data_IF_453208265650
#
_entry.id   IF_453208265650
#
_cell.length_a   1.000
_cell.length_b   1.000
_cell.length_c   1.000
_cell.angle_alpha   90.00
_cell.angle_beta   90.00
_cell.angle_gamma   90.00
#
_symmetry.space_group_name_H-M   'P 1'
#
loop_
_entity.id
_entity.type
_entity.pdbx_description
1 polymer ?
#
# COMPACT_ATOMS: atom_id res chain seq x y z
N UNK A 1 1.80 1.65 -1.39
CA UNK A 1 2.26 1.57 -0.29
C UNK A 1 3.89 0.69 -0.05
N UNK A 2 4.41 1.21 0.22
CA UNK A 2 5.62 -0.18 1.06
C UNK A 2 5.30 -0.72 1.89
N UNK A 3 5.40 -2.00 2.22
CA UNK A 3 5.16 -3.13 3.01
C UNK A 3 6.79 -3.50 3.84
N UNK A 4 6.78 -4.45 4.39
CA UNK A 4 7.74 -4.93 4.65
C UNK A 4 9.32 -4.91 3.79
N UNK A 5 9.11 -5.62 2.70
CA UNK A 5 10.01 -6.56 1.88
C UNK A 5 10.46 -5.02 1.23
N UNK A 6 9.76 -4.36 1.02
CA UNK A 6 9.96 -3.35 0.52
C UNK A 6 10.59 -2.07 0.90
N UNK A 7 10.63 -1.93 2.24
CA UNK A 7 11.58 -1.29 3.44
C UNK A 7 12.51 -2.63 3.58
N UNK A 8 12.85 -3.46 3.67
CA UNK A 8 13.76 -4.19 4.11
C UNK A 8 14.76 -4.07 3.20
N UNK A 9 13.89 -4.24 1.52
CA UNK A 9 15.92 -4.00 0.39
C UNK A 9 15.64 -2.11 0.51
N UNK A 10 14.92 -1.12 0.61
CA UNK A 10 15.60 -0.11 0.98
C UNK A 10 16.50 -0.06 2.02
N UNK A 11 16.23 -0.66 3.01
CA UNK A 11 17.24 -0.42 4.23
C UNK A 11 18.53 -1.16 3.71
N UNK A 12 18.53 -2.44 3.05
CA UNK A 12 19.70 -2.67 2.79
C UNK A 12 20.57 -2.55 1.80
N UNK A 13 19.96 -1.48 0.94
CA UNK A 13 20.66 -0.90 -0.69
C UNK A 13 20.68 0.47 0.40
N UNK A 14 20.45 1.31 1.05
CA UNK A 14 20.98 2.34 1.88
C UNK A 14 22.26 1.83 2.94
N UNK A 15 22.18 0.51 3.68
CA UNK A 15 22.89 0.61 4.81
C UNK A 15 24.41 1.05 3.89
N UNK A 16 25.24 0.54 2.84
CA UNK A 16 26.32 0.74 2.30
C UNK A 16 26.90 2.10 1.89
N UNK A 17 25.34 3.02 1.95
CA UNK A 17 25.65 4.62 1.17
C UNK A 17 25.66 5.44 2.68
N UNK A 18 25.17 5.02 3.14
CA UNK A 18 25.12 6.04 4.66
C UNK A 18 25.87 5.96 5.89
N UNK A 19 25.55 3.89 6.13
CA UNK A 19 26.20 3.89 7.74
C UNK A 19 28.21 3.98 7.86
N UNK A 20 28.24 4.83 9.01
CA UNK A 20 29.38 5.41 9.51
C UNK A 20 29.56 6.71 8.88
N UNK A 21 28.47 7.55 7.90
CA UNK A 21 28.53 9.27 7.39
C UNK A 21 27.96 10.06 8.80
N UNK A 22 28.40 10.89 8.54
CA UNK A 22 27.81 12.24 9.16
C UNK A 22 27.43 13.16 8.85
N UNK A 23 25.88 13.64 9.37
CA UNK A 23 24.43 14.54 8.98
C UNK A 23 25.33 15.81 8.80
N UNK A 24 25.83 16.38 7.91
CA UNK A 24 26.48 17.82 8.06
C UNK A 24 25.78 18.91 8.06
N UNK A 25 23.90 18.38 7.38
CA UNK A 25 22.80 19.37 7.33
C UNK A 25 21.84 18.85 7.38
N UNK A 26 20.82 19.34 7.61
CA UNK A 26 19.12 18.76 7.69
C UNK A 26 18.58 19.86 6.94
N UNK A 27 18.16 19.31 5.40
CA UNK A 27 17.15 20.44 5.23
C UNK A 27 15.64 19.68 5.13
N UNK A 28 15.31 20.44 5.97
CA UNK A 28 13.25 20.23 5.89
C UNK A 28 12.83 21.15 5.11
N UNK A 29 12.26 20.85 3.84
CA UNK A 29 11.79 21.68 2.22
C UNK A 29 10.66 21.49 2.51
N UNK A 30 9.69 20.86 2.95
CA UNK A 30 8.44 20.46 3.40
C UNK A 30 8.24 19.99 5.17
N UNK A 31 8.00 20.86 6.07
CA UNK A 31 7.44 21.19 7.40
C UNK A 31 7.03 19.88 7.46
N UNK A 32 5.91 19.22 6.78
CA UNK A 32 4.35 18.52 7.18
C UNK A 32 5.13 16.96 8.12
N UNK A 33 6.21 16.88 6.98
CA UNK A 33 7.50 15.61 7.15
C UNK A 33 7.41 15.22 8.34
N UNK A 34 8.10 16.35 9.55
CA UNK A 34 8.53 16.50 10.43
C UNK A 34 7.15 16.68 11.42
N UNK A 35 5.96 16.47 11.08
CA UNK A 35 4.84 17.42 12.42
C UNK A 35 5.24 15.58 12.86
N UNK A 36 4.40 15.96 14.18
CA UNK A 36 4.36 17.33 15.34
C UNK A 36 5.39 17.59 15.60
N UNK A 37 6.63 17.32 14.90
CA UNK A 37 8.10 17.80 15.60
C UNK A 37 8.26 18.98 15.13
N UNK A 38 8.87 20.04 15.44
CA UNK A 38 9.18 21.57 15.13
C UNK A 38 10.19 20.83 14.00
N UNK A 39 10.55 21.75 12.48
CA UNK A 39 11.28 21.33 11.35
C UNK A 39 13.41 21.57 12.15
N UNK A 40 12.91 22.76 12.58
CA UNK A 40 14.57 23.19 13.03
C UNK A 40 15.20 22.57 14.17
N UNK A 41 14.13 22.14 15.29
CA UNK A 41 14.77 20.96 16.24
C UNK A 41 15.18 20.10 15.82
N UNK A 42 14.62 19.39 14.96
CA UNK A 42 14.75 18.02 13.90
C UNK A 42 16.06 18.35 13.20
N UNK A 43 16.42 19.25 12.47
CA UNK A 43 17.42 19.63 11.84
C UNK A 43 18.71 20.07 12.86
N UNK A 44 17.80 21.10 13.62
CA UNK A 44 19.56 21.11 14.76
C UNK A 44 20.11 19.66 15.25
N UNK A 45 18.87 19.28 16.08
CA UNK A 45 19.71 18.15 17.11
C UNK A 45 20.60 17.13 16.25
N UNK A 46 19.83 16.23 14.86
CA UNK A 46 20.39 15.51 14.26
C UNK A 46 21.87 16.10 13.08
N UNK A 47 21.94 17.36 12.82
CA UNK A 47 23.16 17.87 12.82
C UNK A 47 23.93 17.44 13.41
N UNK A 48 25.25 17.21 12.81
CA UNK A 48 26.52 16.54 12.80
C UNK A 48 26.41 15.52 13.75
N UNK A 49 25.91 14.42 14.52
CA UNK A 49 25.10 13.01 14.32
C UNK A 49 26.14 12.54 13.34
N UNK A 50 26.08 11.50 13.64
CA UNK A 50 27.06 9.95 13.13
C UNK A 50 26.17 8.56 12.62
N UNK A 51 25.33 8.32 11.66
CA UNK A 51 24.88 7.05 11.27
C UNK A 51 25.41 6.02 11.80
N UNK A 52 24.97 5.51 12.94
CA UNK A 52 26.15 4.61 12.87
C UNK A 52 25.26 2.71 12.62
N UNK A 53 23.80 2.62 12.74
CA UNK A 53 23.02 1.61 12.14
C UNK A 53 22.41 2.33 11.06
N UNK A 54 22.24 1.09 10.12
CA UNK A 54 20.76 1.53 9.55
C UNK A 54 20.22 0.03 9.32
N UNK A 55 19.03 0.13 10.14
CA UNK A 55 18.22 -1.09 9.92
C UNK A 55 16.32 -0.47 9.87
N UNK A 56 15.71 -2.12 10.03
CA UNK A 56 14.18 -1.62 10.14
C UNK A 56 13.74 -2.26 10.87
N UNK A 57 12.00 -1.75 11.72
CA UNK A 57 10.91 -2.45 12.12
C UNK A 57 10.23 -2.14 11.68
N UNK A 58 9.21 -3.04 11.46
CA UNK A 58 8.21 -3.27 11.04
C UNK A 58 8.30 -2.46 9.47
N UNK A 59 7.64 -1.49 9.22
CA UNK A 59 7.56 -0.36 7.52
C UNK A 59 8.35 0.80 7.99
N UNK A 60 9.18 0.66 9.59
CA UNK A 60 9.76 1.55 9.32
C UNK A 60 11.70 1.45 9.03
N UNK A 61 12.11 2.83 8.74
CA UNK A 61 13.31 3.00 8.29
C UNK A 61 14.11 3.36 9.59
N UNK A 62 15.22 2.82 10.11
CA UNK A 62 15.89 3.45 11.31
C UNK A 62 17.15 3.73 11.34
N UNK A 63 17.88 4.78 10.81
CA UNK A 63 18.88 5.49 11.42
C UNK A 63 19.24 5.90 12.71
N UNK A 64 19.79 4.52 13.24
CA UNK A 64 20.49 4.84 14.93
C UNK A 64 21.79 5.63 14.68
N UNK A 65 21.89 6.84 15.12
CA UNK A 65 22.82 7.81 15.32
C UNK A 65 23.72 7.66 16.57
N UNK A 66 24.59 8.24 16.67
CA UNK A 66 25.24 8.24 17.59
C UNK A 66 24.47 9.09 19.60
N UNK A 67 23.73 9.65 18.87
CA UNK A 67 22.86 10.18 19.94
C UNK A 67 21.81 10.32 19.27
N UNK A 68 20.62 9.43 19.90
CA UNK A 68 19.03 9.42 19.03
C UNK A 68 18.99 8.84 18.12
N UNK A 69 18.11 9.01 17.57
CA UNK A 69 17.34 7.89 16.59
C UNK A 69 16.59 8.23 15.65
N UNK A 70 16.67 8.54 14.06
CA UNK A 70 16.10 9.50 13.23
C UNK A 70 15.04 7.96 12.53
N UNK A 71 13.84 8.14 12.23
CA UNK A 71 12.67 7.36 11.77
C UNK A 71 12.05 7.99 10.15
N UNK A 72 11.93 7.01 9.22
CA UNK A 72 11.20 7.13 8.70
C UNK A 72 10.40 6.14 8.17
N UNK A 73 9.10 6.83 7.68
CA UNK A 73 7.49 5.90 7.60
C UNK A 73 7.26 6.45 6.18
N UNK A 74 7.32 5.65 4.96
CA UNK A 74 7.08 6.18 3.75
C UNK A 74 5.43 5.93 3.42
N UNK A 75 4.39 5.81 4.34
CA UNK A 75 3.45 5.18 4.02
C UNK A 75 3.15 4.93 2.75
N UNK A 76 2.21 5.36 1.72
CA UNK A 76 1.96 5.19 0.53
C UNK A 76 3.04 5.08 -0.78
N UNK A 77 3.61 6.52 -1.06
CA UNK A 77 4.78 6.61 -1.91
C UNK A 77 5.84 7.41 -1.71
N UNK A 78 6.02 7.54 -0.46
CA UNK A 78 7.61 7.86 -0.12
C UNK A 78 8.28 7.04 -0.46
N UNK A 79 9.30 7.66 -1.10
CA UNK A 79 10.87 7.39 -1.23
C UNK A 79 12.29 7.85 -0.67
N UNK A 80 13.21 6.93 -1.53
CA UNK A 80 14.54 7.80 -1.35
C UNK A 80 15.52 7.57 -1.98
N UNK A 81 15.74 9.14 -2.36
CA UNK A 81 16.44 9.72 -3.84
C UNK A 81 17.81 9.86 -3.32
N UNK A 82 18.98 9.80 -4.01
CA UNK A 82 20.47 9.98 -3.59
C UNK A 82 20.89 10.82 -4.49
N UNK A 83 21.66 12.26 -3.86
CA UNK A 83 21.92 13.09 -4.37
C UNK A 83 23.14 13.10 -4.53
N UNK A 84 24.49 13.68 -5.74
CA UNK A 84 25.81 13.17 -5.17
C UNK A 84 26.47 14.59 -4.52
N UNK A 85 25.65 15.67 -4.13
CA UNK A 85 26.09 16.64 -3.40
C UNK A 85 24.91 17.73 -3.10
N UNK A 86 24.71 19.06 -2.36
CA UNK A 86 23.84 20.03 -1.98
C UNK A 86 23.93 20.91 -3.34
N UNK A 87 24.36 20.90 -4.15
CA UNK A 87 24.36 21.30 -5.56
C UNK A 87 23.44 21.00 -6.39
N UNK A 88 23.36 19.51 -7.01
CA UNK A 88 22.70 18.83 -7.52
C UNK A 88 21.11 18.55 -6.59
N UNK A 89 21.51 18.56 -5.24
CA UNK A 89 20.05 19.09 -4.61
C UNK A 89 19.06 20.09 -4.70
N UNK A 90 20.06 21.13 -5.00
CA UNK A 90 19.18 22.28 -5.35
C UNK A 90 18.88 22.55 -6.35
N UNK A 91 19.55 22.27 -7.65
CA UNK A 91 18.68 22.15 -9.00
C UNK A 91 17.69 20.97 -9.65
N UNK A 92 17.87 20.17 -8.29
CA UNK A 92 16.58 18.69 -8.67
C UNK A 92 15.24 18.79 -7.66
N UNK A 93 15.21 19.33 -6.46
CA UNK A 93 14.15 19.10 -5.76
C UNK A 93 13.84 20.30 -5.69
N UNK A 94 12.35 19.74 -5.88
CA UNK A 94 11.22 21.20 -5.99
C UNK A 94 11.67 21.94 -6.88
N UNK A 95 12.24 22.14 -8.27
CA UNK A 95 12.37 23.06 -9.64
C UNK A 95 11.19 22.77 -10.08
N UNK A 96 9.95 23.37 -9.88
CA UNK A 96 9.36 22.94 -11.38
C UNK A 96 8.47 21.62 -11.28
N UNK A 97 8.19 21.52 -12.95
CA UNK A 97 7.36 20.53 -13.32
C UNK A 97 8.42 19.23 -13.64
N UNK A 98 9.52 19.47 -13.96
CA UNK A 98 10.74 18.58 -14.06
C UNK A 98 11.25 18.31 -12.34
N UNK A 99 11.10 18.72 -11.27
CA UNK A 99 11.60 18.47 -10.12
C UNK A 99 11.12 17.39 -9.89
N UNK A 100 11.91 16.52 -8.63
CA UNK A 100 11.90 15.46 -7.73
C UNK A 100 11.08 16.60 -6.05
N UNK A 101 10.01 16.06 -6.03
CA UNK A 101 9.15 15.79 -4.62
C UNK A 101 9.95 15.88 -3.49
N UNK A 102 11.03 16.74 -2.80
CA UNK A 102 11.67 16.17 -2.13
C UNK A 102 11.05 17.15 -0.26
N UNK A 103 10.90 15.89 0.61
CA UNK A 103 10.29 17.14 2.03
C UNK A 103 10.97 17.25 3.04
N UNK A 104 12.30 16.42 2.86
CA UNK A 104 13.15 16.61 4.05
C UNK A 104 15.03 15.86 3.12
N UNK A 105 15.97 16.51 3.19
CA UNK A 105 17.00 16.04 2.97
C UNK A 105 18.31 16.06 3.85
N UNK A 106 19.14 14.73 4.04
CA UNK A 106 20.45 14.70 4.97
C UNK A 106 21.33 14.60 4.28
N UNK A 107 21.95 15.56 4.41
CA UNK A 107 23.65 16.48 3.72
C UNK A 107 24.43 15.18 4.08
N UNK A 108 25.36 14.38 4.06
CA UNK A 108 26.45 13.58 4.53
C UNK A 108 27.95 14.07 4.19
N UNK A 109 28.68 13.77 4.38
CA UNK A 109 29.65 14.04 4.36
C UNK A 109 30.18 13.40 3.25
N UNK A 110 29.37 12.41 2.31
CA UNK A 110 29.29 11.83 1.00
C UNK A 110 28.06 11.87 0.50
N UNK A 111 27.75 12.75 -0.17
CA UNK A 111 26.21 13.14 -0.95
C UNK A 111 25.16 13.40 -0.40
N UNK A 112 23.72 13.22 -0.15
CA UNK A 112 22.62 13.82 -0.04
C UNK A 112 21.46 12.70 -0.14
N UNK A 113 20.75 12.02 1.56
CA UNK A 113 20.08 11.30 1.04
C UNK A 113 18.45 11.91 0.93
N UNK A 114 17.57 11.80 0.26
CA UNK A 114 16.58 12.59 0.14
C UNK A 114 15.35 11.95 0.47
N UNK A 115 14.54 12.59 1.64
CA UNK A 115 13.28 11.86 1.85
C UNK A 115 12.47 12.57 1.19
N UNK A 116 11.80 11.80 -0.39
CA UNK A 116 10.88 12.43 -1.52
C UNK A 116 9.53 11.48 -1.14
N UNK A 117 8.30 12.63 -1.04
CA UNK A 117 6.71 12.25 -1.24
C UNK A 117 5.91 12.92 -2.04
N UNK A 118 5.52 12.77 -2.93
CA UNK A 118 4.64 13.33 -3.58
C UNK A 118 3.42 14.31 -2.92
N UNK A 119 2.87 12.71 -2.04
CA UNK A 119 1.65 13.21 -1.48
C UNK A 119 1.90 13.66 0.02
N UNK A 120 3.02 13.90 0.56
CA UNK A 120 3.34 14.06 1.87
C UNK A 120 2.63 13.35 2.84
N UNK A 121 2.46 12.02 2.60
CA UNK A 121 1.63 11.31 3.79
C UNK A 121 3.05 10.75 4.74
N UNK A 122 4.28 10.88 3.88
CA UNK A 122 5.50 10.05 4.87
C UNK A 122 5.80 10.63 5.59
N UNK A 123 6.79 10.55 6.91
CA UNK A 123 7.21 11.27 7.88
C UNK A 123 9.08 10.73 7.83
N UNK A 124 9.45 11.65 8.85
CA UNK A 124 10.64 11.89 9.21
C UNK A 124 10.96 12.52 10.61
N UNK A 125 10.82 11.36 11.87
CA UNK A 125 11.11 11.89 13.28
C UNK A 125 12.13 11.86 13.68
N UNK A 126 12.76 12.43 14.90
CA UNK A 126 13.69 12.39 15.57
C UNK A 126 13.27 12.37 16.80
N UNK A 127 14.03 10.87 17.77
CA UNK A 127 14.07 10.64 19.12
C UNK A 127 14.94 10.37 19.72
N UNK A 128 14.58 10.12 20.98
CA UNK A 128 16.23 10.15 21.87
C UNK A 128 16.27 8.58 21.54
N UNK A 129 15.72 7.66 21.57
CA UNK A 129 15.93 6.30 21.69
C UNK A 129 14.68 5.37 21.26
N UNK A 130 14.43 4.48 20.78
CA UNK A 130 13.48 3.37 20.07
C UNK A 130 12.17 3.46 20.90
N UNK A 131 12.28 3.66 22.34
CA UNK A 131 11.50 3.77 23.51
C UNK A 131 10.55 4.84 23.54
N UNK A 132 11.01 5.90 22.73
CA UNK A 132 10.28 7.17 22.61
C UNK A 132 9.63 7.58 21.55
N UNK A 133 9.61 6.50 20.34
CA UNK A 133 8.56 6.47 19.67
C UNK A 133 7.43 5.79 19.62
N UNK A 134 5.77 6.31 19.80
CA UNK A 134 5.03 5.40 19.55
C UNK A 134 4.54 4.59 19.06
N UNK A 135 4.99 4.66 17.32
CA UNK A 135 4.99 3.73 16.66
C UNK A 135 5.72 2.92 16.40
N UNK A 136 7.15 3.11 17.00
CA UNK A 136 7.68 1.44 17.22
C UNK A 136 7.15 0.66 18.52
N UNK A 137 6.81 1.73 19.45
CA UNK A 137 6.40 0.52 20.91
C UNK A 137 4.97 -0.11 20.64
N UNK A 138 4.44 0.53 19.85
CA UNK A 138 2.88 -0.13 19.70
C UNK A 138 3.52 -1.24 18.52
N UNK A 139 4.26 -1.87 18.16
CA UNK A 139 4.78 -2.51 17.32
C UNK A 139 4.71 -4.11 17.79
N UNK A 140 3.80 -5.03 17.14
CA UNK A 140 4.01 -6.86 18.09
C UNK A 140 4.81 -7.01 17.11
N UNK A 141 5.55 -8.10 17.01
CA UNK A 141 6.73 -9.10 16.84
C UNK A 141 6.64 -9.04 15.02
N UNK A 142 7.95 -8.64 14.86
CA UNK A 142 8.58 -8.44 13.23
C UNK A 142 8.39 -9.50 12.14
N UNK A 143 7.02 -10.20 11.15
CA UNK A 143 7.34 -10.57 9.92
C UNK A 143 8.34 -11.49 9.76
N UNK A 144 10.22 -10.52 10.10
CA UNK A 144 11.08 -10.93 9.27
C UNK A 144 12.07 -11.54 10.42
N UNK A 145 11.22 -11.18 11.60
CA UNK A 145 12.67 -11.51 12.85
C UNK A 145 12.33 -13.18 12.91
N UNK A 146 13.78 -13.56 13.53
CA UNK A 146 13.96 -15.02 14.11
C UNK A 146 12.83 -15.29 15.17
N UNK A 147 12.48 -13.84 16.21
CA UNK A 147 11.52 -14.35 16.72
C UNK A 147 10.35 -14.60 16.27
N UNK A 148 10.11 -14.39 15.22
CA UNK A 148 8.63 -14.86 14.57
C UNK A 148 8.32 -16.15 14.15
N UNK A 149 8.54 -17.13 15.46
CA UNK A 149 8.35 -18.60 15.22
C UNK A 149 6.69 -18.87 15.25
N UNK A 150 6.49 -20.47 14.65
CA UNK A 150 4.89 -20.56 14.85
C UNK A 150 4.35 -21.06 15.89
N UNK A 151 5.00 -21.18 16.79
CA UNK A 151 4.73 -21.17 18.06
C UNK A 151 4.00 -19.78 18.71
N UNK A 152 5.00 -18.98 18.86
CA UNK A 152 4.73 -17.27 19.07
C UNK A 152 3.32 -17.17 18.35
N UNK A 153 3.53 -17.56 16.70
CA UNK A 153 2.02 -17.00 15.85
C UNK A 153 0.83 -17.48 16.05
N UNK A 154 1.30 -19.12 16.72
CA UNK A 154 -0.50 -19.41 17.16
C UNK A 154 -0.56 -19.08 18.09
N UNK A 155 0.20 -18.43 19.35
CA UNK A 155 -0.42 -18.22 20.74
C UNK A 155 -1.15 -16.53 20.02
N UNK A 156 -0.49 -15.69 19.42
CA UNK A 156 -1.35 -14.36 18.79
C UNK A 156 -2.37 -14.72 17.91
N UNK A 157 -2.88 -15.65 17.59
CA UNK A 157 -3.78 -16.62 16.66
C UNK A 157 -5.11 -16.66 17.70
N UNK A 158 -4.85 -17.36 18.38
CA UNK A 158 -5.48 -17.88 19.31
C UNK A 158 -6.30 -16.93 20.27
N UNK A 159 -5.64 -15.96 20.62
CA UNK A 159 -5.89 -14.54 21.79
C UNK A 159 -6.90 -13.99 20.68
N UNK A 160 -7.08 -14.17 19.39
CA UNK A 160 -7.62 -13.01 18.30
C UNK A 160 -8.99 -13.43 17.75
N UNK A 161 -10.20 -12.97 18.35
CA UNK A 161 -11.56 -13.38 17.36
C UNK A 161 -11.76 -12.57 15.83
N UNK A 162 -10.75 -11.71 15.89
CA UNK A 162 -11.07 -10.57 14.35
C UNK A 162 -10.45 -11.94 13.06
N UNK A 163 -11.41 -12.20 12.03
CA UNK A 163 -11.00 -12.49 10.79
C UNK A 163 -9.49 -12.18 10.21
N UNK A 164 -8.96 -13.77 9.35
CA UNK A 164 -7.52 -13.66 9.74
C UNK A 164 -6.61 -12.39 8.89
N UNK A 165 -7.74 -11.85 7.97
CA UNK A 165 -7.05 -10.85 6.70
C UNK A 165 -6.95 -9.22 7.92
N UNK A 166 -7.88 -9.76 8.73
CA UNK A 166 -7.78 -7.90 9.55
C UNK A 166 -6.78 -8.06 10.55
N UNK A 167 -6.64 -9.44 10.99
CA UNK A 167 -5.60 -9.59 12.24
C UNK A 167 -3.63 -9.93 11.38
N UNK A 168 -3.66 -10.25 10.38
CA UNK A 168 -2.64 -9.95 10.11
C UNK A 168 -2.30 -8.39 9.77
N UNK A 169 -3.25 -7.79 8.99
CA UNK A 169 -3.04 -6.35 9.12
C UNK A 169 -2.78 -5.21 10.68
N UNK A 170 -2.88 -5.87 11.77
CA UNK A 170 -2.99 -5.43 12.89
C UNK A 170 -1.04 -5.67 13.04
N UNK A 171 -0.93 -4.22 13.09
CA UNK A 171 0.48 -4.07 12.71
C UNK A 171 1.22 -4.06 14.91
N UNK A 172 0.07 -4.34 15.65
CA UNK A 172 0.19 -4.49 17.25
C UNK A 172 0.51 -5.93 17.68
N UNK A 173 -0.06 -7.03 16.57
CA UNK A 173 0.25 -8.13 16.33
C UNK A 173 1.40 -9.07 15.61
N UNK A 174 1.55 -8.57 14.42
CA UNK A 174 2.44 -8.87 13.38
C UNK A 174 2.89 -7.98 12.82
N UNK A 175 4.05 -7.04 12.74
CA UNK A 175 4.52 -6.11 12.43
C UNK A 175 5.24 -6.52 10.65
N UNK A 176 4.94 -5.54 9.87
CA UNK A 176 5.26 -5.41 8.41
C UNK A 176 4.05 -5.89 7.12
N UNK A 177 3.49 -6.99 7.77
CA UNK A 177 2.62 -7.02 6.73
C UNK A 177 1.51 -6.17 6.54
N UNK A 178 1.60 -5.77 5.11
CA UNK A 178 0.08 -5.06 4.49
C UNK A 178 -0.90 -5.82 3.89
N UNK A 179 -1.59 -5.13 3.01
CA UNK A 179 -2.73 -5.79 2.44
C UNK A 179 -2.01 -6.19 1.10
N UNK A 180 -1.46 -6.23 0.41
CA UNK A 180 -0.50 -7.61 -0.66
C UNK A 180 -0.24 -8.85 0.15
N UNK A 181 0.56 -8.81 0.94
CA UNK A 181 0.68 -9.59 1.48
C UNK A 181 0.42 -10.81 2.56
N UNK A 182 -0.39 -10.04 2.92
CA UNK A 182 -2.05 -10.34 3.49
C UNK A 182 -2.80 -11.44 2.97
N UNK A 183 -3.36 -10.84 1.84
CA UNK A 183 -3.91 -11.35 0.27
C UNK A 183 -2.49 -12.80 -0.20
N UNK A 184 -1.58 -12.66 -0.11
CA UNK A 184 -1.00 -13.62 -0.99
C UNK A 184 -0.45 -14.82 0.15
N UNK A 185 -0.40 -14.50 1.47
CA UNK A 185 0.04 -15.54 2.63
C UNK A 185 -1.53 -16.22 2.67
N UNK A 186 -2.59 -15.90 2.72
CA UNK A 186 -3.64 -16.44 2.85
C UNK A 186 -4.04 -17.68 1.95
N UNK A 187 -3.85 -16.90 0.55
CA UNK A 187 -3.91 -17.65 -0.76
C UNK A 187 -2.71 -18.91 -0.75
N UNK A 188 -1.54 -18.72 -0.49
CA UNK A 188 -0.41 -19.74 0.16
C UNK A 188 -1.21 -20.65 1.27
N UNK A 189 -1.63 -19.96 1.62
CA UNK A 189 -1.78 -21.10 3.07
C UNK A 189 -3.33 -21.76 2.51
N UNK A 190 -3.83 -21.62 1.48
CA UNK A 190 -5.18 -21.66 1.50
C UNK A 190 -6.51 -21.96 2.73
N UNK A 191 -6.49 -20.30 2.93
CA UNK A 191 -7.27 -20.15 4.45
C UNK A 191 -8.10 -19.05 4.13
N UNK A 192 -9.81 -18.69 4.39
CA UNK A 192 -10.69 -18.02 3.94
C UNK A 192 -10.18 -16.75 5.26
N UNK A 193 -9.68 -15.30 4.18
CA UNK A 193 -9.24 -14.23 4.63
C UNK A 193 -10.60 -13.78 6.27
N UNK A 194 -11.93 -14.15 5.84
CA UNK A 194 -12.95 -13.83 6.83
C UNK A 194 -12.97 -15.47 7.74
N UNK A 195 -12.38 -16.05 7.99
CA UNK A 195 -12.03 -17.03 9.09
C UNK A 195 -12.10 -16.24 10.05
N UNK A 196 -12.13 -17.15 11.72
CA UNK A 196 -11.75 -16.17 12.40
C UNK A 196 -10.65 -16.75 13.05
N UNK A 197 -9.48 -16.16 13.61
CA UNK A 197 -8.17 -16.14 14.04
C UNK A 197 -7.95 -17.37 14.82
N UNK A 198 -8.94 -17.08 15.68
CA UNK A 198 -8.89 -18.01 16.96
C UNK A 198 -9.03 -19.94 16.63
N UNK A 199 -9.76 -19.68 15.28
CA UNK A 199 -10.76 -20.96 14.67
C UNK A 199 -9.39 -21.82 14.17
N UNK A 200 -8.21 -21.42 13.54
CA UNK A 200 -6.89 -22.09 13.13
C UNK A 200 -6.48 -23.45 13.99
N UNK A 201 -7.07 -24.79 13.04
CA UNK A 201 -5.89 -25.33 14.00
C UNK A 201 -4.65 -25.24 13.92
N UNK A 202 -3.93 -26.27 14.88
CA UNK A 202 -2.63 -26.17 14.72
C UNK A 202 -1.52 -26.22 13.45
N UNK A 203 -1.86 -27.07 12.82
CA UNK A 203 -1.39 -27.35 11.41
C UNK A 203 -1.64 -26.13 10.66
N UNK A 204 -2.98 -25.50 10.50
CA UNK A 204 -3.32 -24.74 9.63
C UNK A 204 -2.49 -23.45 9.93
N UNK A 205 -2.34 -22.95 11.31
CA UNK A 205 -1.27 -21.79 11.92
C UNK A 205 -0.35 -22.11 11.22
N UNK A 206 0.37 -23.30 11.57
CA UNK A 206 1.97 -23.64 11.20
C UNK A 206 1.76 -23.14 9.37
N UNK A 207 0.75 -23.99 8.79
CA UNK A 207 1.42 -23.81 7.26
C UNK A 207 0.68 -22.32 7.13
N UNK A 208 -0.40 -21.12 7.41
CA UNK A 208 0.21 -19.90 7.25
C UNK A 208 1.31 -19.28 8.35
N UNK A 209 2.13 -19.31 8.90
CA UNK A 209 3.52 -19.18 9.48
C UNK A 209 4.25 -19.19 8.15
N UNK A 210 4.44 -20.41 7.64
CA UNK A 210 5.59 -21.14 7.02
C UNK A 210 5.14 -20.48 5.31
N UNK A 211 3.64 -19.98 4.85
CA UNK A 211 3.32 -19.23 4.01
C UNK A 211 3.37 -17.64 3.93
N UNK A 212 3.66 -16.87 5.20
CA UNK A 212 3.98 -15.72 5.22
C UNK A 212 5.34 -15.18 5.51
N UNK A 213 6.11 -15.96 5.84
CA UNK A 213 7.57 -16.22 6.02
C UNK A 213 7.77 -16.56 4.32
N UNK A 214 7.40 -17.59 3.44
CA UNK A 214 7.60 -17.94 2.24
C UNK A 214 7.92 -16.59 0.88
N UNK A 215 6.18 -16.18 1.29
CA UNK A 215 5.76 -14.77 0.80
C UNK A 215 6.97 -13.69 0.74
N UNK A 216 6.86 -13.50 1.96
CA UNK A 216 8.02 -12.47 3.05
C UNK A 216 8.94 -12.42 1.52
N UNK A 217 9.79 -13.74 1.85
CA UNK A 217 11.09 -14.02 1.94
C UNK A 217 11.31 -13.73 -0.14
N UNK A 218 10.45 -14.12 -0.75
CA UNK A 218 10.36 -14.35 -1.99
C UNK A 218 10.36 -12.43 -2.91
N UNK A 219 9.28 -11.88 -1.94
CA UNK A 219 9.27 -10.66 -2.46
C UNK A 219 10.08 -9.59 -2.13
N UNK A 220 10.97 -10.10 -0.89
CA UNK A 220 11.98 -9.44 -0.65
C UNK A 220 13.20 -9.49 -1.57
N UNK A 221 13.27 -11.07 -1.85
CA UNK A 221 14.14 -11.40 -3.63
C UNK A 221 14.18 -10.52 -4.91
N UNK A 222 12.64 -10.49 -4.81
CA UNK A 222 12.10 -9.44 -6.06
C UNK A 222 12.15 -8.10 -5.74
N UNK A 223 12.55 -7.62 -4.49
CA UNK A 223 12.87 -5.89 -4.20
C UNK A 223 13.94 -6.07 -4.46
N UNK A 224 15.50 -6.85 -4.09
CA UNK A 224 16.90 -6.83 -4.14
C UNK A 224 17.62 -7.13 -5.84
N UNK A 225 16.60 -7.61 -6.46
CA UNK A 225 16.97 -7.67 -7.80
C UNK A 225 16.16 -7.28 -9.37
N UNK A 226 16.02 -5.80 -9.75
CA UNK A 226 17.60 -5.12 -9.18
C UNK A 226 17.16 -4.30 -8.06
N UNK A 227 17.91 -4.21 -7.29
CA UNK A 227 18.31 -3.14 -5.90
C UNK A 227 17.38 -1.87 -6.66
N UNK A 228 16.73 -1.23 -5.18
CA UNK A 228 16.32 0.03 -5.60
C UNK A 228 17.59 1.07 -5.78
N UNK A 229 17.44 1.74 -7.24
CA UNK A 229 18.30 2.79 -7.85
C UNK A 229 18.35 4.15 -7.64
N UNK A 230 18.51 4.29 -6.03
CA UNK A 230 17.81 5.69 -5.89
C UNK A 230 18.63 6.91 -6.55
N UNK A 231 19.34 7.00 -7.31
CA UNK A 231 19.52 8.60 -8.30
C UNK A 231 18.79 8.66 -9.07
N UNK A 232 17.67 7.52 -9.71
CA UNK A 232 16.59 7.36 -10.57
C UNK A 232 15.19 7.71 -10.07
N UNK A 233 14.56 8.81 -10.17
CA UNK A 233 13.68 9.27 -9.64
C UNK A 233 12.39 8.65 -9.86
N UNK A 234 12.43 7.84 -10.61
CA UNK A 234 10.71 6.98 -11.55
C UNK A 234 11.76 5.48 -10.62
N UNK A 235 12.75 4.87 -9.82
CA UNK A 235 12.88 3.93 -9.68
C UNK A 235 11.58 3.24 -8.42
N UNK A 236 11.18 2.78 -8.90
CA UNK A 236 10.08 1.24 -8.27
C UNK A 236 10.55 -0.23 -8.33
N UNK A 237 9.79 -1.00 -7.21
CA UNK A 237 10.13 -2.08 -7.18
C UNK A 237 9.08 -3.10 -8.75
N UNK A 238 10.02 -2.91 -9.61
CA UNK A 238 9.73 -3.64 -10.90
C UNK A 238 9.33 -5.09 -10.60
N UNK A 239 8.41 -5.54 -11.41
CA UNK A 239 8.32 -7.27 -11.52
C UNK A 239 7.47 -7.86 -10.28
N UNK A 240 7.28 -7.59 -9.32
CA UNK A 240 6.49 -7.63 -7.79
C UNK A 240 5.02 -8.39 -8.58
N UNK A 241 4.37 -7.86 -9.53
CA UNK A 241 3.22 -8.11 -10.22
C UNK A 241 3.24 -9.78 -10.26
N UNK A 242 4.68 -10.21 -11.20
CA UNK A 242 4.77 -11.70 -11.74
C UNK A 242 5.00 -12.62 -10.41
N UNK A 243 5.11 -12.46 -9.29
CA UNK A 243 5.11 -13.12 -8.60
C UNK A 243 3.54 -13.05 -7.60
N UNK A 244 2.67 -12.09 -7.78
CA UNK A 244 1.42 -11.65 -7.18
C UNK A 244 0.41 -13.47 -8.04
N UNK A 245 0.06 -13.88 -6.99
CA UNK A 245 -1.34 -15.15 -7.29
C UNK A 245 -2.27 -14.53 -6.95
N UNK A 246 -3.04 -13.74 -6.14
CA UNK A 246 -4.26 -12.99 -5.71
C UNK A 246 -4.46 -11.74 -5.82
N UNK A 247 -3.73 -10.65 -5.32
CA UNK A 247 -3.63 -9.59 -4.86
C UNK A 247 -3.61 -9.10 -6.62
N UNK A 248 -4.29 -8.36 -6.65
CA UNK A 248 -4.65 -6.66 -7.66
C UNK A 248 -4.98 -8.04 -9.17
N UNK A 249 -5.77 -9.32 -8.94
CA UNK A 249 -6.03 -10.18 -9.69
C UNK A 249 -7.67 -10.54 -9.97
N UNK A 250 -8.47 -9.51 -9.79
CA UNK A 250 -9.34 -9.84 -9.91
C UNK A 250 -9.84 -10.28 -10.94
N UNK A 251 -10.86 -11.43 -11.30
CA UNK A 251 -11.39 -11.50 -12.30
C UNK A 251 -10.35 -12.89 -13.09
N UNK A 252 -9.24 -12.52 -12.60
CA UNK A 252 -7.60 -13.55 -13.77
C UNK A 252 -8.24 -15.14 -13.01
N UNK A 253 -7.85 -16.34 -13.82
CA UNK A 253 -7.89 -17.53 -13.10
C UNK A 253 -7.16 -17.90 -12.41
N UNK A 254 -7.23 -18.33 -11.14
CA UNK A 254 -6.62 -18.48 -10.00
C UNK A 254 -5.03 -19.83 -10.58
N UNK A 255 -3.83 -19.24 -10.58
CA UNK A 255 -3.11 -19.99 -10.75
C UNK A 255 -2.77 -21.33 -9.90
N UNK A 256 -3.97 -21.40 -9.32
CA UNK A 256 -3.50 -23.12 -8.62
C UNK A 256 -5.15 -24.01 -9.49
N UNK A 257 -6.34 -23.61 -9.55
CA UNK A 257 -7.33 -24.10 -9.80
C UNK A 257 -8.26 -23.57 -11.23
N UNK A 258 -7.86 -22.29 -11.71
CA UNK A 258 -8.46 -21.77 -12.88
C UNK A 258 -9.56 -20.62 -12.42
N UNK A 259 -10.09 -21.29 -10.92
CA UNK A 259 -11.44 -20.25 -10.52
C UNK A 259 -10.82 -19.03 -10.59
N UNK A 260 -11.80 -17.77 -11.18
CA UNK A 260 -11.13 -16.61 -10.81
C UNK A 260 -11.30 -16.00 -9.54
N UNK A 261 -10.12 -15.07 -9.64
CA UNK A 261 -10.06 -14.53 -8.08
C UNK A 261 -11.02 -13.75 -8.23
N UNK A 262 -11.36 -13.74 -6.83
CA UNK A 262 -12.22 -12.30 -6.34
C UNK A 262 -11.95 -11.30 -5.79
N UNK A 263 -12.55 -10.47 -5.51
CA UNK A 263 -12.27 -9.43 -4.55
C UNK A 263 -13.67 -9.08 -3.93
N UNK A 264 -13.40 -8.78 -2.75
CA UNK A 264 -14.26 -8.08 -1.62
C UNK A 264 -13.72 -6.75 -0.82
N UNK A 265 -14.56 -5.92 -0.25
CA UNK A 265 -13.76 -5.18 0.92
C UNK A 265 -14.16 -5.82 1.92
N UNK A 266 -12.97 -5.54 2.67
CA UNK A 266 -13.15 -6.33 4.47
C UNK A 266 -11.94 -4.53 4.87
N UNK A 267 -12.73 -4.57 6.20
CA UNK A 267 -11.91 -3.52 6.94
C UNK A 267 -11.50 -2.15 5.86
N UNK A 268 -12.08 -1.78 5.26
CA UNK A 268 -12.05 -0.34 4.39
C UNK A 268 -10.94 -1.04 3.49
N UNK A 269 -10.46 -2.10 3.14
CA UNK A 269 -10.05 -2.55 2.16
C UNK A 269 -9.79 -3.43 1.11
N UNK A 270 -9.58 -3.80 -0.08
CA UNK A 270 -9.36 -4.56 -0.99
C UNK A 270 -9.01 -5.81 -0.51
N UNK A 271 -9.62 -6.85 -0.73
CA UNK A 271 -9.00 -8.39 -0.10
C UNK A 271 -9.32 -9.22 -1.30
N UNK A 272 -8.83 -9.96 -1.98
CA UNK A 272 -8.47 -10.38 -3.30
C UNK A 272 -8.03 -12.31 -2.85
N UNK A 273 -8.75 -12.82 -2.94
CA UNK A 273 -8.94 -14.23 -2.81
C UNK A 273 -9.63 -15.40 -3.90
N UNK A 274 -9.19 -16.05 -3.76
CA UNK A 274 -9.41 -18.12 -4.61
C UNK A 274 -11.05 -17.85 -3.68
N UNK A 275 -11.88 -18.28 -4.01
CA UNK A 275 -13.21 -19.14 -3.74
C UNK A 275 -12.88 -20.54 -3.53
N UNK A 276 -11.94 -21.24 -4.26
CA UNK A 276 -12.36 -22.47 -4.49
C UNK A 276 -11.16 -23.58 -3.62
N UNK A 277 -10.43 -22.35 -3.67
CA UNK A 277 -8.46 -23.06 -3.25
C UNK A 277 -8.74 -22.25 -1.88
N UNK A 278 -9.37 -21.36 -1.17
CA UNK A 278 -8.91 -20.95 0.41
C UNK A 278 -10.98 -21.13 0.90
N UNK A 279 -11.53 -22.16 0.33
CA UNK A 279 -12.80 -22.42 0.90
C UNK A 279 -12.92 -23.41 1.90
N UNK A 280 -13.48 -22.20 3.23
CA UNK A 280 -13.17 -22.63 4.67
C UNK A 280 -14.55 -23.58 4.57
N UNK A 281 -14.49 -24.84 4.31
CA UNK A 281 -15.38 -26.23 4.48
C UNK A 281 -15.89 -25.73 5.79
N UNK A 282 -17.05 -24.84 5.76
CA UNK A 282 -18.03 -24.76 6.59
C UNK A 282 -18.31 -26.18 7.57
N UNK A 283 -18.00 -26.45 8.90
CA UNK A 283 -18.61 -27.60 9.60
C UNK A 283 -20.38 -27.11 9.28
N UNK A 284 -21.13 -28.09 8.79
CA UNK A 284 -22.00 -28.27 8.59
C UNK A 284 -22.75 -27.88 9.99
N UNK A 285 -22.91 -26.65 10.56
CA UNK A 285 -24.03 -26.44 11.27
C UNK A 285 -25.16 -26.80 10.97
N UNK A 286 -25.68 -28.14 11.40
CA UNK A 286 -27.28 -28.23 10.84
C UNK A 286 -28.02 -27.43 11.39
N UNK A 287 -28.41 -26.12 10.69
CA UNK A 287 -29.46 -25.16 10.99
C UNK A 287 -30.28 -25.77 10.64
N UNK A 288 -31.01 -26.43 11.52
CA UNK A 288 -32.52 -27.09 11.34
C UNK A 288 -33.18 -26.41 9.92
N UNK A 289 -34.11 -26.89 9.34
CA UNK A 289 -35.05 -26.17 8.37
C UNK A 289 -35.83 -25.41 8.63
N UNK A 290 -35.64 -24.17 9.30
CA UNK A 290 -36.85 -23.32 8.88
C UNK A 290 -37.34 -23.18 8.15
N UNK A 291 -38.56 -23.54 8.06
CA UNK A 291 -39.17 -23.58 6.58
C UNK A 291 -39.59 -21.86 6.26
N UNK A 292 -38.93 -20.98 5.53
CA UNK A 292 -39.52 -20.13 5.14
C UNK A 292 -40.05 -19.67 3.77
N UNK A 293 -41.63 -19.25 3.44
CA UNK A 293 -41.74 -19.45 2.12
C UNK A 293 -40.80 -18.95 0.52
N UNK A 294 -41.61 -19.39 -0.41
CA UNK A 294 -40.85 -19.12 -1.24
C UNK A 294 -40.55 -17.46 -1.73
N UNK A 295 -40.07 -16.79 -1.39
CA UNK A 295 -40.13 -15.65 -2.09
C UNK A 295 -39.98 -15.40 -3.54
N UNK A 296 -40.30 -14.54 -4.19
CA UNK A 296 -40.12 -13.95 -6.10
C UNK A 296 -38.73 -13.97 -6.03
N UNK A 297 -38.23 -14.48 -7.72
CA UNK A 297 -37.68 -13.78 -8.38
C UNK A 297 -37.84 -11.94 -8.22
N UNK A 298 -36.65 -11.26 -7.91
CA UNK A 298 -36.58 -10.10 -8.20
C UNK A 298 -36.42 -10.29 -9.72
N UNK A 299 -37.36 -9.43 -10.24
CA UNK A 299 -37.19 -8.59 -11.77
C UNK A 299 -36.08 -7.86 -12.36
N UNK A 300 -35.34 -7.64 -13.13
CA UNK A 300 -34.49 -6.95 -13.36
C UNK A 300 -34.60 -5.71 -13.69
N UNK A 301 -34.43 -4.57 -12.61
CA UNK A 301 -34.63 -3.02 -12.55
C UNK A 301 -33.21 -2.79 -13.82
N UNK A 302 -33.87 -2.23 -14.64
CA UNK A 302 -33.25 -1.25 -15.93
C UNK A 302 -31.88 -0.63 -14.59
N UNK A 303 -31.05 -0.48 -15.07
CA UNK A 303 -29.80 0.49 -14.63
C UNK A 303 -30.04 1.98 -14.56
N UNK A 304 -30.13 2.70 -14.22
CA UNK A 304 -29.86 4.31 -14.54
C UNK A 304 -28.45 4.30 -15.57
N UNK A 305 -29.01 4.96 -16.93
CA UNK A 305 -28.30 5.44 -17.40
C UNK A 305 -27.37 6.41 -17.03
N UNK A 306 -25.74 6.18 -17.85
CA UNK A 306 -24.61 7.11 -17.32
C UNK A 306 -25.12 8.46 -17.51
N UNK A 307 -25.74 9.15 -18.44
CA UNK A 307 -25.74 10.90 -18.66
C UNK A 307 -26.75 11.01 -17.25
N UNK A 308 -27.90 10.29 -17.05
CA UNK A 308 -28.75 10.76 -15.71
C UNK A 308 -27.78 10.68 -14.70
N UNK A 309 -26.91 9.81 -14.30
CA UNK A 309 -26.06 9.75 -13.09
C UNK A 309 -24.99 10.93 -12.62
N UNK A 310 -24.23 10.87 -14.26
CA UNK A 310 -23.37 12.62 -13.99
C UNK A 310 -24.30 13.67 -14.00
N UNK A 311 -25.02 13.90 -14.48
CA UNK A 311 -26.25 14.56 -14.58
C UNK A 311 -26.73 15.27 -13.06
N UNK A 312 -26.89 14.24 -12.38
CA UNK A 312 -27.23 13.96 -10.53
C UNK A 312 -26.04 14.82 -10.30
N UNK A 313 -25.21 13.96 -10.16
CA UNK A 313 -23.48 14.15 -9.89
C UNK A 313 -23.31 15.69 -9.68
N UNK A 314 -23.45 16.21 -11.21
CA UNK A 314 -23.39 17.89 -11.04
C UNK A 314 -24.60 18.84 -10.93
N UNK A 315 -25.45 18.51 -10.23
CA UNK A 315 -26.62 19.63 -9.38
C UNK A 315 -26.49 18.66 -8.15
N UNK A 316 -25.53 18.27 -7.33
CA UNK A 316 -25.39 17.73 -6.52
C UNK A 316 -24.04 18.52 -5.75
N UNK A 317 -22.84 18.86 -6.58
CA UNK A 317 -22.10 19.72 -6.87
C UNK A 317 -22.50 21.09 -6.48
N UNK A 318 -22.92 21.50 -7.79
CA UNK A 318 -23.68 22.86 -7.41
C UNK A 318 -24.52 23.16 -6.09
N UNK A 319 -24.84 22.43 -5.23
CA UNK A 319 -25.88 22.47 -4.46
C UNK A 319 -25.16 22.76 -3.24
N UNK A 320 -24.18 21.77 -3.35
CA UNK A 320 -23.21 21.84 -2.28
C UNK A 320 -21.86 23.27 -1.92
N UNK A 321 -21.99 23.94 -3.20
CA UNK A 321 -21.43 25.15 -3.59
C UNK A 321 -22.30 26.50 -3.01
N UNK A 322 -23.42 26.20 -2.91
CA UNK A 322 -24.54 27.04 -2.37
C UNK A 322 -24.27 27.15 -1.22
N UNK A 323 -24.47 28.72 -0.67
CA UNK A 323 -24.10 29.12 0.33
C UNK A 323 -25.14 29.16 1.76
N UNK A 324 -26.00 28.66 1.42
CA UNK A 324 -27.68 28.35 2.43
C UNK A 324 -27.37 27.07 2.72
N UNK A 325 -26.92 26.17 2.66
CA UNK A 325 -26.46 24.73 2.65
C UNK A 325 -26.70 24.43 4.90
N UNK A 326 -27.62 23.83 4.77
CA UNK A 326 -27.50 23.50 6.48
C UNK A 326 -26.49 22.13 6.18
N UNK A 327 -25.55 21.93 7.56
CA UNK A 327 -24.68 21.36 7.64
C UNK A 327 -25.17 19.77 7.48
N UNK A 328 -26.70 19.08 7.96
CA UNK A 328 -27.00 17.76 7.58
C UNK A 328 -27.23 17.85 5.96
N UNK A 329 -27.78 18.75 5.82
CA UNK A 329 -28.12 18.77 4.09
C UNK A 329 -26.95 18.29 3.53
N UNK A 330 -25.95 19.32 4.31
CA UNK A 330 -24.61 18.95 3.41
C UNK A 330 -23.76 17.69 3.19
N UNK A 331 -24.03 17.34 4.20
CA UNK A 331 -23.54 15.90 4.63
C UNK A 331 -24.37 14.49 4.01
N UNK A 332 -25.35 14.76 3.65
CA UNK A 332 -26.16 13.68 2.69
C UNK A 332 -26.45 14.32 0.93
N UNK A 333 -25.75 15.36 0.96
CA UNK A 333 -25.98 15.65 -0.40
C UNK A 333 -24.30 15.20 -0.85
N UNK A 334 -23.16 15.06 0.64
CA UNK A 334 -22.04 14.40 -0.26
C UNK A 334 -21.67 13.03 0.03
N UNK A 335 -22.97 12.63 1.04
CA UNK A 335 -22.87 10.98 0.81
C UNK A 335 -23.49 10.25 -0.88
N UNK A 336 -24.31 11.20 -1.25
CA UNK A 336 -25.38 10.77 -2.50
C UNK A 336 -24.01 11.38 -3.68
N UNK A 337 -23.12 12.53 -3.68
CA UNK A 337 -22.31 12.91 -4.50
C UNK A 337 -21.28 11.72 -4.64
N UNK A 338 -20.91 11.25 -3.34
CA UNK A 338 -19.36 10.14 -3.66
C UNK A 338 -19.98 8.80 -3.53
N UNK A 339 -21.58 8.40 -3.91
CA UNK A 339 -22.26 7.16 -4.73
C UNK A 339 -22.21 7.17 -5.99
N UNK A 340 -22.56 8.19 -5.99
CA UNK A 340 -23.10 8.61 -8.32
C UNK A 340 -21.54 8.79 -8.37
N UNK A 341 -20.76 9.15 -8.25
CA UNK A 341 -19.06 9.05 -8.33
C UNK A 341 -18.78 8.00 -8.53
N UNK A 342 -18.85 6.99 -7.92
CA UNK A 342 -18.43 5.83 -7.49
C UNK A 342 -19.22 4.86 -9.09
N UNK A 343 -20.57 5.49 -9.03
CA UNK A 343 -21.32 4.63 -10.22
C UNK A 343 -21.29 5.20 -11.52
N UNK A 344 -20.72 6.18 -11.77
CA UNK A 344 -20.03 6.58 -12.86
C UNK A 344 -18.78 6.54 -13.27
N UNK A 345 -17.65 6.10 -12.27
CA UNK A 345 -16.65 5.86 -12.37
C UNK A 345 -16.23 4.40 -12.99
N UNK A 346 -17.18 3.50 -12.20
CA UNK A 346 -17.43 1.99 -12.41
C UNK A 346 -18.10 1.73 -14.06
N UNK A 347 -19.26 2.61 -14.49
CA UNK A 347 -19.77 2.22 -15.56
C UNK A 347 -18.29 2.70 -16.50
N UNK A 348 -17.88 3.82 -16.60
CA UNK A 348 -16.54 4.01 -17.27
C UNK A 348 -15.52 3.14 -17.47
N UNK A 349 -14.82 2.31 -16.24
CA UNK A 349 -14.75 1.51 -15.85
C UNK A 349 -14.85 0.30 -16.99
N UNK A 350 -16.30 -0.07 -17.01
CA UNK A 350 -17.07 -1.68 -17.51
C UNK A 350 -17.26 -0.80 -19.22
N UNK A 351 -17.20 0.27 -19.66
CA UNK A 351 -17.08 1.04 -21.02
C UNK A 351 -15.84 0.40 -21.77
N UNK A 352 -14.63 1.25 -21.05
CA UNK A 352 -13.51 1.06 -21.22
C UNK A 352 -12.75 -0.23 -21.20
N UNK A 353 -13.47 -1.42 -20.57
CA UNK A 353 -13.06 -2.42 -20.63
C UNK A 353 -13.57 -3.25 -21.91
N UNK A 354 -14.61 -3.05 -22.34
CA UNK A 354 -15.78 -3.16 -23.35
C UNK A 354 -14.97 -3.02 -24.53
N UNK A 355 -14.66 -1.79 -25.34
CA UNK A 355 -13.84 -1.07 -26.07
C UNK A 355 -12.62 -1.65 -26.23
N UNK A 356 -11.70 -1.78 -25.13
CA UNK A 356 -10.35 -2.87 -24.84
C UNK A 356 -10.98 -4.36 -25.97
N UNK A 357 -11.71 -4.95 -25.37
CA UNK A 357 -11.78 -6.44 -25.80
C UNK A 357 -12.37 -6.26 -27.17
N UNK A 358 -13.35 -5.09 -27.66
CA UNK A 358 -13.58 -4.80 -29.17
C UNK A 358 -12.30 -4.79 -30.00
N UNK A 359 -11.61 -3.68 -29.33
CA UNK A 359 -10.28 -3.25 -30.35
C UNK A 359 -9.19 -4.65 -30.34
N UNK A 360 -9.22 -5.94 -29.29
CA UNK A 360 -8.46 -6.88 -29.19
C UNK A 360 -9.41 -8.25 -30.16
N UNK A 361 -10.49 -8.17 -30.44
CA UNK A 361 -11.54 -9.01 -31.25
C UNK A 361 -11.33 -8.57 -32.72
N UNK A 362 -11.24 -7.19 -32.75
CA UNK A 362 -10.87 -6.77 -34.56
C UNK A 362 -9.37 -7.11 -35.35
N UNK A 363 -8.72 -7.20 -34.17
CA UNK A 363 -7.22 -7.10 -35.56
C UNK A 363 -6.24 -7.71 -34.38
N UNK A 364 -6.05 -9.12 -35.11
CA UNK A 364 -4.52 -9.67 -34.77
C UNK A 364 -3.68 -8.51 -35.86
N UNK A 365 -3.12 -8.18 -34.74
CA UNK A 365 -1.86 -6.96 -35.39
C UNK A 365 -2.16 -5.76 -35.48
N UNK A 366 -2.54 -4.41 -34.59
CA UNK A 366 -1.44 -3.18 -35.18
C UNK A 366 -0.48 -2.72 -34.11
N UNK A 367 0.18 -2.12 -34.12
CA UNK A 367 1.28 -1.11 -33.79
C UNK A 367 0.17 0.30 -33.21
N UNK A 368 0.28 1.02 -32.16
CA UNK A 368 -0.28 2.52 -31.94
C UNK A 368 1.12 2.84 -32.54
N UNK A 369 0.85 3.80 -33.65
CA UNK A 369 1.84 5.04 -33.74
C UNK A 369 0.89 6.35 -33.45
N UNK A 370 1.54 7.27 -32.50
CA UNK A 370 1.20 8.61 -32.27
C UNK A 370 0.74 9.66 -33.33
N UNK A 371 -1.18 9.59 -32.63
CA UNK A 371 -1.35 10.96 -33.47
C UNK A 371 -1.03 11.98 -33.67
N UNK A 372 -0.70 12.42 -34.94
CA UNK A 372 0.33 13.59 -35.20
C UNK A 372 -1.10 14.31 -35.79
N UNK A 373 -1.49 15.54 -35.51
CA UNK A 373 -2.38 16.49 -35.51
C UNK A 373 -2.31 17.46 -37.16
N UNK A 374 -1.43 17.44 -37.40
CA UNK A 374 -0.59 18.07 -38.75
C UNK A 374 -0.82 17.95 -40.12
N UNK A 375 -1.89 15.95 -40.27
CA UNK A 375 -1.55 15.66 -41.71
C UNK A 375 -2.74 15.49 -42.43
N UNK A 376 -4.03 16.79 -41.87
CA UNK A 376 -5.28 16.35 -42.73
C UNK A 376 -5.10 17.92 -43.39
N UNK A 377 -4.13 18.37 -44.50
CA UNK A 377 -4.49 18.96 -45.40
C UNK A 377 -4.25 18.43 -46.65
N UNK A 378 -4.06 17.90 -47.45
CA UNK A 378 -3.93 18.15 -48.55
C UNK A 378 -4.70 16.24 -49.33
N UNK A 379 -6.07 16.46 -49.95
CA UNK A 379 -6.52 15.11 -51.15
C UNK A 379 -7.48 14.41 -50.80
#
# INVERSE_FOLDING_TARGET
MPELPEVEAVVRTLRPLVQGRKIRCVHVLHPIATKPQDPAQVARQAQGRRIRIVDRQGKYVLLVLDRGLLTMHFRLDGQLLWFSNGQELRERANQGENGVHVDVALELDKGVLGFADRRHFGHLHLWKSVDDCPGLNALGIDALSRDFTPHCFAALLSASKRPLKDFLLDQSRVAGIGNIYSCESLWQARLDPRRRANTLKPREARRLHKAIVSVLARALECCLHPAPNFRDPEWWFEGLERFLRAYGREGRSCRRCGEPIRRMAQGGRSTYWCRRCQEWAHQRIRTDRVNTPATKKPELQKKPDFERSLARLEEVVRRLESPQLSLDDAMKLFEEGVALSRECQKQLEEAEGRVEILLKRADGKLAAEPFDPERETES
#
